data_IF_702363432059
#
_entry.id   IF_702363432059
#
_cell.length_a   1.000
_cell.length_b   1.000
_cell.length_c   1.000
_cell.angle_alpha   90.00
_cell.angle_beta   90.00
_cell.angle_gamma   90.00
#
_symmetry.space_group_name_H-M   'P 1'
#
loop_
_entity.id
_entity.type
_entity.pdbx_description
1 polymer ?
#
# COMPACT_ATOMS: atom_id res chain seq x y z
N UNK A 1 9.34 8.78 8.86
CA UNK A 1 9.54 7.53 8.14
C UNK A 1 9.15 6.42 8.87
N UNK A 2 8.09 5.76 7.41
CA UNK A 2 6.78 4.71 7.81
C UNK A 2 7.51 3.46 8.63
N UNK A 3 7.60 3.49 9.67
CA UNK A 3 8.52 1.88 10.19
C UNK A 3 7.90 0.55 9.86
N UNK A 4 7.98 0.36 8.42
CA UNK A 4 7.92 -1.08 7.82
C UNK A 4 8.86 -2.05 7.98
N UNK A 5 9.70 -1.72 9.15
CA UNK A 5 10.93 -2.81 10.00
C UNK A 5 10.95 -2.09 11.72
N UNK A 6 9.64 -2.28 12.15
CA UNK A 6 9.82 -2.27 13.48
C UNK A 6 10.83 -3.77 14.30
N UNK A 7 11.44 -3.37 14.57
CA UNK A 7 12.41 -4.38 15.06
C UNK A 7 11.70 -5.64 16.18
N UNK A 8 10.36 -5.02 16.95
CA UNK A 8 9.78 -5.85 17.72
C UNK A 8 8.93 -6.43 16.92
N UNK A 9 8.13 -6.56 15.51
CA UNK A 9 7.66 -7.51 14.56
C UNK A 9 8.12 -8.14 14.34
N UNK A 10 7.66 -9.67 14.90
CA UNK A 10 8.35 -10.93 14.11
C UNK A 10 8.31 -11.65 12.89
N UNK A 11 7.13 -10.62 11.96
CA UNK A 11 7.17 -10.95 11.06
C UNK A 11 8.00 -10.53 9.84
N UNK A 12 8.35 -11.40 9.03
CA UNK A 12 10.14 -10.72 8.28
C UNK A 12 9.25 -8.94 7.57
N UNK A 13 10.65 -8.34 7.13
CA UNK A 13 10.04 -7.29 6.47
C UNK A 13 9.19 -7.36 5.09
N UNK A 14 8.62 -5.98 5.06
CA UNK A 14 7.93 -6.34 4.07
C UNK A 14 8.96 -6.00 3.12
N UNK A 15 8.60 -6.51 1.36
CA UNK A 15 9.58 -6.26 0.00
C UNK A 15 9.80 -4.45 0.21
N UNK A 16 10.75 -4.39 -0.15
CA UNK A 16 10.70 -2.75 -0.31
C UNK A 16 9.94 -2.56 -1.52
N UNK A 17 9.56 -3.14 -2.73
CA UNK A 17 8.52 -2.77 -4.08
C UNK A 17 7.01 -2.67 -2.99
N UNK A 18 7.01 -3.50 -2.84
CA UNK A 18 5.91 -3.91 -1.67
C UNK A 18 5.25 -2.18 -0.72
N UNK A 19 6.49 -1.68 -0.24
CA UNK A 19 6.27 -0.38 0.28
C UNK A 19 6.73 0.77 -0.01
N UNK A 20 7.30 0.44 -1.60
CA UNK A 20 6.94 1.28 -2.44
C UNK A 20 5.14 1.73 -3.09
N UNK A 21 4.44 0.40 -3.35
CA UNK A 21 3.56 0.44 -3.87
C UNK A 21 2.37 0.77 -2.34
N UNK A 22 2.60 1.09 -1.03
CA UNK A 22 2.12 1.73 -0.50
C UNK A 22 2.87 3.33 -0.46
N UNK A 23 3.44 3.59 -0.66
CA UNK A 23 3.67 4.81 -0.90
C UNK A 23 2.98 5.39 -1.97
N UNK A 24 2.69 4.74 -3.35
CA UNK A 24 1.76 5.78 -3.89
C UNK A 24 0.32 5.34 -3.97
N UNK A 25 0.21 4.35 -3.68
CA UNK A 25 -1.40 4.54 -2.93
C UNK A 25 -1.69 5.61 -1.72
N UNK A 26 -0.51 6.04 -0.86
CA UNK A 26 -0.90 7.08 0.49
C UNK A 26 -0.50 8.01 -0.56
N UNK A 27 0.35 8.36 -1.20
CA UNK A 27 0.27 9.94 -1.81
C UNK A 27 -1.07 9.92 -2.80
N UNK A 28 -1.49 9.30 -3.41
CA UNK A 28 -2.86 9.39 -4.00
C UNK A 28 -3.81 10.02 -3.18
N UNK A 29 -4.05 9.07 -1.63
CA UNK A 29 -4.78 9.26 -0.58
C UNK A 29 -4.89 10.56 -0.20
N UNK A 30 -3.38 11.18 0.15
CA UNK A 30 -3.50 12.48 0.47
C UNK A 30 -3.79 13.82 -0.41
N UNK A 31 -3.56 13.09 -2.04
CA UNK A 31 -3.73 14.68 -2.91
C UNK A 31 -5.09 14.40 -3.05
N UNK A 32 -6.24 13.00 -3.45
CA UNK A 32 -7.40 13.41 -4.08
C UNK A 32 -8.63 12.81 -3.69
N UNK A 33 -8.36 11.18 -2.94
CA UNK A 33 -9.03 10.19 -2.51
C UNK A 33 -8.84 9.50 -1.54
N UNK A 34 -9.07 10.06 -0.40
CA UNK A 34 -9.56 8.86 0.59
C UNK A 34 -9.45 7.65 0.81
N UNK A 35 -10.22 7.10 -0.44
CA UNK A 35 -10.53 5.48 -0.99
C UNK A 35 -10.38 5.47 -2.17
N UNK A 36 -10.10 3.78 -2.68
CA UNK A 36 -10.16 3.39 -3.56
C UNK A 36 -10.44 2.41 -4.08
N UNK A 37 -10.98 1.73 -5.00
CA UNK A 37 -11.80 -0.15 -4.92
C UNK A 37 -10.04 -0.61 -5.03
N UNK A 38 -10.27 -2.22 -5.07
CA UNK A 38 -9.07 -2.70 -5.27
C UNK A 38 -8.16 -2.51 -7.06
N UNK A 39 -8.93 -2.66 -7.36
CA UNK A 39 -9.57 -1.90 -9.41
C UNK A 39 -8.41 -0.66 -9.36
N UNK A 40 -8.76 0.09 -8.84
CA UNK A 40 -8.14 1.66 -9.01
C UNK A 40 -6.76 1.66 -8.19
N UNK A 41 -7.05 0.54 -7.10
CA UNK A 41 -5.53 0.49 -6.36
C UNK A 41 -4.95 -0.19 -7.35
N UNK A 42 -4.71 -1.44 -8.24
CA UNK A 42 -4.02 -1.79 -9.17
C UNK A 42 -3.83 -0.78 -10.63
N UNK A 43 -4.82 -0.30 -10.64
CA UNK A 43 -4.33 1.00 -12.15
C UNK A 43 -3.30 1.83 -11.15
N UNK A 44 -3.57 2.41 -10.00
CA UNK A 44 -2.49 3.21 -9.40
C UNK A 44 -0.74 2.77 -9.42
N UNK A 45 -1.27 1.48 -8.99
CA UNK A 45 0.61 1.02 -9.72
C UNK A 45 0.95 0.41 -10.53
N UNK A 46 0.11 0.39 -11.39
CA UNK A 46 0.23 0.09 -13.05
C UNK A 46 0.77 1.41 -13.69
N UNK A 47 0.24 2.38 -13.20
CA UNK A 47 0.26 3.63 -13.71
C UNK A 47 1.33 4.21 -13.29
N UNK A 48 1.91 4.05 -12.26
CA UNK A 48 3.66 3.92 -12.01
C UNK A 48 4.68 3.02 -13.12
N UNK A 49 5.24 4.18 -13.75
CA UNK A 49 5.91 3.39 -14.58
C UNK A 49 7.06 2.69 -14.13
N UNK A 50 7.53 2.91 -12.89
CA UNK A 50 8.89 2.55 -12.11
C UNK A 50 8.24 1.58 -11.61
N UNK A 51 7.38 1.42 -10.74
CA UNK A 51 6.89 0.27 -10.05
C UNK A 51 6.42 -1.09 -11.06
N UNK A 52 5.71 -0.51 -12.28
CA UNK A 52 4.85 -1.52 -13.08
C UNK A 52 6.26 -2.36 -14.09
N UNK A 53 7.53 -1.23 -13.92
CA UNK A 53 8.54 -1.92 -14.72
C UNK A 53 9.29 -3.35 -14.49
N UNK A 54 8.75 -2.82 -12.29
CA UNK A 54 10.01 -3.76 -11.36
C UNK A 54 9.16 -4.71 -10.98
N UNK A 55 7.79 -4.88 -11.12
CA UNK A 55 6.61 -5.57 -10.63
C UNK A 55 5.32 -5.67 -11.26
N UNK A 56 5.41 -6.83 -11.44
CA UNK A 56 4.18 -7.14 -12.35
C UNK A 56 2.96 -7.68 -11.48
N UNK A 57 3.00 -7.95 -10.01
CA UNK A 57 2.19 -8.31 -9.42
C UNK A 57 1.65 -6.80 -8.32
N UNK A 58 0.70 -6.29 -8.97
CA UNK A 58 0.30 -5.09 -7.65
C UNK A 58 -1.07 -5.45 -7.09
N UNK A 59 -1.66 -7.22 -7.72
CA UNK A 59 -2.54 -7.78 -6.40
C UNK A 59 -1.98 -8.05 -5.29
N UNK A 60 -0.75 -8.78 -5.37
CA UNK A 60 0.21 -9.59 -4.61
C UNK A 60 0.57 -8.34 -3.51
N UNK A 61 0.83 -6.82 -4.19
CA UNK A 61 1.15 -5.68 -3.10
C UNK A 61 0.33 -5.36 -1.91
N UNK A 62 -0.91 -5.18 -2.58
CA UNK A 62 -2.28 -4.90 -2.01
C UNK A 62 -2.81 -5.43 -0.92
N UNK A 63 -2.76 -7.49 -1.40
CA UNK A 63 -2.97 -7.90 -0.30
C UNK A 63 -2.05 -8.03 0.43
N UNK A 64 -0.74 -8.05 0.28
CA UNK A 64 0.22 -7.96 1.37
C UNK A 64 0.17 -6.69 2.46
N UNK A 65 -0.42 -5.64 1.58
CA UNK A 65 -0.71 -4.74 2.28
C UNK A 65 -1.84 -4.94 3.75
N UNK A 66 -3.07 -4.81 2.74
CA UNK A 66 -3.51 -5.40 3.65
C UNK A 66 -3.85 -6.34 5.10
N UNK A 67 -2.95 -7.35 4.64
CA UNK A 67 -2.37 -8.94 5.64
C UNK A 67 -2.00 -8.12 7.11
N UNK A 68 -0.63 -6.84 6.75
CA UNK A 68 -0.40 -5.93 7.69
C UNK A 68 -1.14 -5.32 8.37
N UNK A 69 -2.29 -4.66 7.70
CA UNK A 69 -2.78 -3.44 8.11
C UNK A 69 -2.74 -2.04 8.05
N UNK A 70 -1.72 -2.11 7.19
CA UNK A 70 -1.28 -0.88 6.08
C UNK A 70 -2.08 -0.59 5.47
N UNK A 71 -3.00 -1.40 5.03
CA UNK A 71 -4.67 -0.95 4.25
C UNK A 71 -5.24 -1.18 4.89
N UNK A 72 -6.88 -1.33 4.76
CA UNK A 72 -7.97 -1.75 5.65
C UNK A 72 -9.49 -2.01 4.37
N UNK A 73 -9.53 -2.70 4.28
CA UNK A 73 -11.15 -2.72 3.66
C UNK A 73 -12.23 -1.91 4.25
N UNK A 74 -13.01 -1.04 3.97
CA UNK A 74 -14.11 -0.51 4.24
C UNK A 74 -15.44 -0.50 3.06
N UNK A 75 -16.43 -0.53 3.07
CA UNK A 75 -17.47 -0.98 2.86
C UNK A 75 -17.42 -1.36 1.40
N UNK A 76 -15.95 -1.95 0.63
CA UNK A 76 -15.55 -3.20 -0.48
C UNK A 76 -14.80 -1.65 -0.94
N UNK A 77 -14.12 -0.60 -0.16
CA UNK A 77 -13.17 0.17 -0.53
C UNK A 77 -11.59 -0.08 0.33
N UNK A 78 -10.58 -0.30 -0.48
CA UNK A 78 -9.75 -0.11 0.27
C UNK A 78 -9.36 1.62 0.84
N UNK A 79 -8.67 1.40 1.89
CA UNK A 79 -8.44 2.83 2.33
C UNK A 79 -6.59 2.50 3.32
N UNK A 80 -6.13 3.47 3.48
CA UNK A 80 -5.05 3.77 4.10
C UNK A 80 -4.83 3.91 5.35
N UNK A 81 -4.29 3.15 6.39
CA UNK A 81 -4.49 3.04 7.69
C UNK A 81 -3.17 4.32 7.43
N UNK A 82 -4.04 5.50 7.96
CA UNK A 82 -3.31 6.86 8.94
C UNK A 82 -2.97 6.47 10.08
N UNK A 83 -1.26 6.28 10.18
CA UNK A 83 -0.93 5.48 11.28
C UNK A 83 -0.96 7.02 12.05
N UNK A 84 -1.23 7.28 12.86
CA UNK A 84 -1.54 8.62 13.54
C UNK A 84 -0.41 8.00 14.69
N UNK A 85 0.93 8.68 14.36
CA UNK A 85 2.26 8.20 15.44
C UNK A 85 1.67 9.33 16.00
N UNK A 86 1.40 9.46 17.63
CA UNK A 86 1.36 10.07 18.62
C UNK A 86 2.69 10.27 19.40
#
# INVERSE_FOLDING_TARGET
MTRFSDPSDPRPPLPEWVQEAYQILRDAADGSQSDFTYEEAYALLEEDDTFSAEHSDSEYAVERLLNRGYLYEANGTLRVTEVTLD
#
